data_IF_135298512728
#
_entry.id   IF_135298512728
#
_cell.length_a   1.000
_cell.length_b   1.000
_cell.length_c   1.000
_cell.angle_alpha   90.00
_cell.angle_beta   90.00
_cell.angle_gamma   90.00
#
_symmetry.space_group_name_H-M   'P 1'
#
loop_
_entity.id
_entity.type
_entity.pdbx_description
1 polymer ?
#
# COMPACT_ATOMS: atom_id res chain seq x y z
N UNK A 1 11.05 -10.00 -4.32
CA UNK A 1 9.35 -10.55 -4.11
C UNK A 1 8.83 -8.93 -3.94
N UNK A 2 7.76 -8.40 -4.55
CA UNK A 2 6.72 -7.15 -4.46
C UNK A 2 6.63 -6.95 -2.50
N UNK A 3 6.60 -5.59 -3.03
CA UNK A 3 6.09 -4.84 -1.89
C UNK A 3 5.30 -4.58 -2.08
N UNK A 4 4.00 -4.07 -0.79
CA UNK A 4 3.06 -3.10 -0.93
C UNK A 4 3.17 -2.40 0.56
N UNK A 5 3.05 -1.21 0.15
CA UNK A 5 3.18 -0.05 0.87
C UNK A 5 1.74 0.62 1.32
N UNK A 6 1.14 0.74 2.44
CA UNK A 6 -0.08 1.36 2.48
C UNK A 6 0.27 2.72 3.37
N UNK A 7 -0.14 3.48 2.99
CA UNK A 7 -0.15 5.00 3.90
C UNK A 7 -1.60 5.05 4.15
N UNK A 8 -1.64 5.12 5.85
CA UNK A 8 -2.47 6.23 6.33
C UNK A 8 -2.43 7.22 7.13
N UNK A 9 -3.39 7.77 8.15
CA UNK A 9 -2.62 8.45 8.87
C UNK A 9 -3.64 8.55 10.07
N UNK A 10 -3.85 8.99 11.34
CA UNK A 10 -4.69 9.75 12.30
C UNK A 10 -6.13 10.82 11.74
N UNK A 11 -6.87 10.59 12.60
CA UNK A 11 -8.00 11.37 11.99
C UNK A 11 -8.29 10.96 10.50
N UNK A 12 -8.32 9.85 10.20
CA UNK A 12 -8.32 9.48 8.48
C UNK A 12 -9.89 8.24 8.65
N UNK A 13 -10.98 9.03 8.74
CA UNK A 13 -12.62 8.20 8.32
C UNK A 13 -12.26 7.07 7.73
N UNK A 14 -11.46 7.18 6.54
CA UNK A 14 -11.40 5.81 5.28
C UNK A 14 -10.21 4.87 5.79
N UNK A 15 -9.45 5.30 6.58
CA UNK A 15 -8.30 4.46 6.82
C UNK A 15 -8.61 3.10 7.56
N UNK A 16 -9.52 2.76 8.03
CA UNK A 16 -9.58 1.38 9.02
C UNK A 16 -10.20 0.73 7.98
N UNK A 17 -10.66 0.34 7.01
CA UNK A 17 -10.80 -0.46 5.60
C UNK A 17 -8.94 -0.97 5.02
N UNK A 18 -8.15 0.26 4.93
CA UNK A 18 -6.61 -0.01 4.55
C UNK A 18 -6.16 -1.00 5.65
N UNK A 19 -5.95 -0.31 6.65
CA UNK A 19 -5.42 -0.97 7.56
C UNK A 19 -6.22 -2.75 7.87
N UNK A 20 -7.45 -2.69 7.72
CA UNK A 20 -7.83 -4.44 7.54
C UNK A 20 -7.01 -5.38 6.43
N UNK A 21 -6.98 -4.45 5.60
CA UNK A 21 -6.72 -5.06 4.23
C UNK A 21 -4.94 -5.34 4.66
N UNK A 22 -4.19 -4.40 5.46
CA UNK A 22 -2.60 -4.61 4.94
C UNK A 22 -2.78 -5.87 6.33
N UNK A 23 -3.28 -6.13 6.83
CA UNK A 23 -3.30 -7.02 8.00
C UNK A 23 -3.83 -8.83 7.02
N UNK A 24 -4.89 -8.68 6.09
CA UNK A 24 -5.25 -9.86 5.30
C UNK A 24 -3.73 -10.32 4.66
N UNK A 25 -3.59 -8.86 3.98
CA UNK A 25 -2.24 -9.47 2.98
C UNK A 25 -1.10 -9.50 3.75
N UNK A 26 -0.88 -9.64 5.22
CA UNK A 26 0.28 -10.00 6.09
C UNK A 26 0.00 -11.76 6.33
N UNK A 27 -1.23 -11.57 6.56
CA UNK A 27 -1.73 -13.77 6.89
C UNK A 27 -1.60 -14.34 5.85
N UNK A 28 -1.79 -13.40 4.39
CA UNK A 28 -1.25 -14.30 3.35
C UNK A 28 -0.01 -14.27 2.76
N UNK A 29 0.68 -13.71 3.88
CA UNK A 29 2.83 -14.23 3.47
C UNK A 29 3.48 -12.74 2.74
N UNK A 30 2.38 -12.12 2.25
CA UNK A 30 2.67 -10.97 1.59
C UNK A 30 3.51 -9.95 2.08
N UNK A 31 4.17 -9.12 1.71
CA UNK A 31 5.45 -8.45 2.32
C UNK A 31 4.43 -6.47 2.56
N UNK A 32 4.23 -6.63 3.41
CA UNK A 32 3.72 -5.49 3.46
C UNK A 32 4.35 -4.15 4.42
N UNK A 33 4.35 -3.15 4.55
CA UNK A 33 4.37 -1.96 5.18
C UNK A 33 3.49 -1.08 5.24
N UNK A 34 3.43 -0.94 6.79
CA UNK A 34 2.43 0.37 6.84
C UNK A 34 3.41 1.66 6.88
N UNK A 35 3.11 3.01 6.20
CA UNK A 35 3.54 3.86 7.10
C UNK A 35 2.59 5.08 7.20
N UNK A 36 2.23 5.61 8.48
CA UNK A 36 1.89 6.71 8.64
C UNK A 36 2.00 8.09 8.48
N UNK A 37 1.54 9.17 7.84
CA UNK A 37 1.85 9.98 7.32
C UNK A 37 1.99 11.43 8.60
N UNK A 38 1.75 10.65 9.41
CA UNK A 38 1.59 11.76 10.60
C UNK A 38 3.25 11.37 11.46
N UNK A 39 4.10 10.29 11.08
CA UNK A 39 5.42 10.55 11.12
C UNK A 39 6.15 10.79 10.24
N UNK A 40 7.33 11.32 10.74
CA UNK A 40 8.52 11.75 9.33
C UNK A 40 8.86 10.68 8.61
N UNK A 41 8.92 9.22 9.45
CA UNK A 41 9.82 8.49 8.14
C UNK A 41 8.15 8.27 7.03
N UNK A 42 7.05 8.26 7.96
CA UNK A 42 6.02 7.85 6.46
C UNK A 42 5.67 9.33 5.86
N UNK A 43 6.00 10.82 6.25
CA UNK A 43 5.59 11.69 5.15
C UNK A 43 6.70 11.41 4.58
N UNK A 44 7.53 11.36 4.22
CA UNK A 44 9.23 11.21 3.34
C UNK A 44 8.92 10.00 2.90
N UNK A 45 8.13 8.92 2.68
CA UNK A 45 7.64 8.05 2.09
C UNK A 45 6.85 8.71 0.70
N UNK A 46 6.15 9.18 1.98
CA UNK A 46 4.57 9.46 1.02
C UNK A 46 5.17 10.64 0.19
N UNK A 47 6.00 11.49 0.62
CA UNK A 47 6.38 12.34 -0.65
C UNK A 47 7.31 11.82 -1.68
N UNK A 48 7.88 10.83 -1.53
CA UNK A 48 8.75 10.32 -2.48
C UNK A 48 7.73 9.64 -3.77
N UNK A 49 7.15 9.16 -2.81
CA UNK A 49 5.56 8.80 -4.28
C UNK A 49 4.69 9.41 -4.53
N UNK A 50 4.48 11.12 -3.83
CA UNK A 50 3.72 11.88 -4.19
C UNK A 50 2.44 11.32 -3.79
N UNK A 51 2.28 11.23 -2.47
CA UNK A 51 1.16 10.88 -1.96
C UNK A 51 0.46 12.01 -1.70
N UNK A 52 -0.83 12.64 -1.60
CA UNK A 52 -1.14 13.30 -1.50
C UNK A 52 -2.50 13.47 -0.41
N UNK A 53 -3.14 12.53 -0.54
CA UNK A 53 -3.98 11.65 -0.03
C UNK A 53 -4.25 10.14 0.99
N UNK A 54 -5.17 10.02 1.62
CA UNK A 54 -4.92 8.66 2.41
C UNK A 54 -6.62 8.42 2.27
N UNK A 55 -6.02 6.57 2.60
CA UNK A 55 -5.54 5.74 2.86
C UNK A 55 -4.90 5.96 1.22
N UNK A 56 -4.07 5.33 0.97
CA UNK A 56 -3.08 5.00 -0.43
C UNK A 56 -2.46 3.65 -0.05
N UNK A 57 -2.19 3.06 -1.42
CA UNK A 57 -1.62 1.70 -1.76
C UNK A 57 -0.54 1.14 -3.02
N UNK A 58 0.29 1.08 -2.67
CA UNK A 58 1.36 1.53 -4.03
C UNK A 58 1.96 -0.31 -3.46
N UNK A 59 2.06 -0.83 -5.26
CA UNK A 59 2.76 -2.04 -5.37
C UNK A 59 4.11 -1.86 -6.36
N UNK A 60 5.05 -2.25 -5.21
CA UNK A 60 6.52 -1.82 -6.07
C UNK A 60 7.04 -3.92 -5.82
N UNK A 61 8.37 -3.76 -7.20
CA UNK A 61 8.84 -4.72 -7.69
C UNK A 61 10.03 -4.65 -6.85
N UNK A 62 10.98 -5.54 -6.85
CA UNK A 62 12.21 -5.80 -5.76
C UNK A 62 12.85 -4.79 -6.58
N UNK A 63 12.97 -4.12 -7.77
CA UNK A 63 13.67 -3.10 -8.00
C UNK A 63 13.24 -1.56 -8.04
N UNK A 64 12.19 -1.44 -7.26
CA UNK A 64 11.65 -0.09 -6.89
C UNK A 64 10.74 0.43 -7.72
N UNK A 65 10.08 -0.40 -9.00
CA UNK A 65 9.13 0.42 -9.75
C UNK A 65 8.24 -0.18 -9.30
N UNK A 66 7.58 1.18 -9.37
CA UNK A 66 5.88 1.08 -9.07
C UNK A 66 5.53 0.14 -10.13
N UNK A 67 4.30 -0.92 -9.82
CA UNK A 67 3.61 -1.87 -10.34
C UNK A 67 2.37 -1.21 -10.62
N UNK A 68 1.59 -0.97 -9.38
CA UNK A 68 0.37 -0.36 -9.53
C UNK A 68 -0.10 1.09 -8.33
N UNK A 69 -0.58 1.32 -7.95
CA UNK A 69 -0.95 2.55 -6.93
C UNK A 69 -2.38 2.52 -6.98
N UNK A 70 -3.21 2.74 -6.09
CA UNK A 70 -4.29 3.57 -5.92
C UNK A 70 -4.18 4.65 -4.61
N UNK A 71 -4.50 5.75 -5.21
CA UNK A 71 -3.93 7.09 -4.49
C UNK A 71 -5.43 7.51 -3.67
N UNK A 72 -5.88 8.34 -2.70
CA UNK A 72 -7.14 8.38 -1.92
C UNK A 72 -8.10 7.43 -1.72
N UNK A 73 -7.82 6.47 -1.85
CA UNK A 73 -8.70 5.16 -1.80
C UNK A 73 -8.14 3.92 -1.41
N UNK A 74 -7.99 2.57 -1.18
CA UNK A 74 -7.63 1.67 -1.69
C UNK A 74 -8.16 0.24 -2.09
N UNK A 75 -7.85 -0.66 -3.04
CA UNK A 75 -8.39 -1.44 -3.26
C UNK A 75 -9.40 -3.31 -2.42
N UNK A 76 -9.57 -3.95 -2.97
CA UNK A 76 -10.19 -4.91 -1.95
C UNK A 76 -9.08 -5.90 -2.30
N UNK A 77 -8.79 -7.33 -1.26
CA UNK A 77 -7.93 -8.24 -1.30
C UNK A 77 -7.80 -8.86 -2.30
N UNK A 78 -9.22 -9.13 -3.73
CA UNK A 78 -8.74 -9.66 -4.55
C UNK A 78 -8.16 -8.87 -5.83
N UNK A 79 -8.31 -7.47 -5.54
CA UNK A 79 -7.83 -6.97 -6.63
C UNK A 79 -6.30 -6.31 -6.70
N UNK A 80 -5.86 -6.61 -5.30
CA UNK A 80 -4.42 -6.60 -4.94
C UNK A 80 -3.97 -7.74 -5.05
N UNK A 81 -4.36 -9.51 -4.70
CA UNK A 81 -3.89 -10.81 -5.19
C UNK A 81 -3.86 -10.78 -6.79
N UNK A 82 -4.98 -10.41 -7.96
CA UNK A 82 -4.84 -9.85 -9.10
C UNK A 82 -3.72 -9.72 -9.90
N UNK A 83 -2.97 -8.26 -9.40
CA UNK A 83 -2.39 -7.36 -9.58
C UNK A 83 -0.66 -8.29 -9.45
N UNK A 84 -0.85 -9.00 -8.21
CA UNK A 84 0.34 -9.53 -7.89
C UNK A 84 0.36 -11.13 -8.52
N UNK A 85 -0.48 -11.48 -9.11
CA UNK A 85 -0.85 -12.36 -9.53
C UNK A 85 0.10 -12.38 -10.83
N UNK A 86 -0.50 -11.14 -11.78
CA UNK A 86 -0.14 -10.99 -13.05
C UNK A 86 1.34 -10.38 -13.16
N UNK A 87 2.41 -9.73 -12.17
CA UNK A 87 3.13 -9.54 -11.90
C UNK A 87 4.30 -10.79 -11.57
N UNK A 88 3.79 -12.09 -10.93
CA UNK A 88 4.20 -12.83 -11.17
C UNK A 88 4.48 -13.75 -12.20
N UNK A 89 3.74 -13.59 -13.15
CA UNK A 89 3.15 -14.34 -14.22
C UNK A 89 3.94 -14.00 -15.47
N UNK A 90 4.59 -12.65 -15.33
CA UNK A 90 5.72 -12.36 -16.16
C UNK A 90 7.21 -12.80 -16.56
#
# INVERSE_FOLDING_TARGET
MERIKIFTKSNCPKCPPAKDLAMELQKEGFHVIQYDLDTIEGLAEASYYSILSTPSLIIENETEDEIASWRGGVPDLQEVKQVLFKAKSC
#
